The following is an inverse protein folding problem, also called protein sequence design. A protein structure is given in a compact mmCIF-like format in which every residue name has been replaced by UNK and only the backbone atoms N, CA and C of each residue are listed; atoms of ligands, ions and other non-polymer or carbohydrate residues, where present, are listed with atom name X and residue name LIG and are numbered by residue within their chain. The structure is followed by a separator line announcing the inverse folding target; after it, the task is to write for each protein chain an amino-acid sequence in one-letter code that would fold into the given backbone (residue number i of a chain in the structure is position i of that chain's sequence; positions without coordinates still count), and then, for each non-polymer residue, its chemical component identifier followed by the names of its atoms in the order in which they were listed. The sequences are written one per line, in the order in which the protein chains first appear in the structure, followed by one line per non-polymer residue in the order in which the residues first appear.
data_IF_572614340090
#
_entry.id   IF_572614340090
#
_cell.length_a   1.000
_cell.length_b   1.000
_cell.length_c   1.000
_cell.angle_alpha   90.00
_cell.angle_beta   90.00
_cell.angle_gamma   90.00
#
_symmetry.space_group_name_H-M   'P 1'
#
loop_
_entity.id
_entity.type
_entity.pdbx_description
1 polymer ?
#
# COMPACT_ATOMS: atom_id res chain seq x y z
N UNK A 1 13.82 -28.66 -33.57
CA UNK A 1 13.06 -27.44 -33.14
C UNK A 1 11.69 -28.03 -32.30
N UNK A 2 12.05 -27.34 -31.09
CA UNK A 2 10.43 -27.93 -29.89
C UNK A 2 9.49 -27.45 -30.57
N UNK A 3 8.17 -27.55 -30.13
CA UNK A 3 6.87 -27.31 -30.95
C UNK A 3 6.42 -26.15 -29.99
N UNK A 4 7.40 -25.79 -28.98
CA UNK A 4 7.23 -24.76 -28.02
C UNK A 4 8.07 -23.19 -28.13
N UNK A 5 8.88 -23.58 -29.54
CA UNK A 5 9.73 -22.44 -29.59
C UNK A 5 9.31 -20.66 -29.37
N UNK A 6 7.97 -20.22 -29.91
CA UNK A 6 7.51 -19.09 -29.59
C UNK A 6 7.25 -18.97 -28.42
N UNK A 7 7.73 -19.55 -27.07
CA UNK A 7 7.85 -19.04 -26.07
C UNK A 7 8.73 -18.26 -25.41
N UNK A 8 9.90 -18.79 -26.32
CA UNK A 8 11.19 -18.08 -26.47
C UNK A 8 10.60 -15.88 -27.12
N UNK A 9 9.81 -15.96 -27.45
CA UNK A 9 9.10 -14.26 -27.79
C UNK A 9 8.09 -13.74 -26.56
N UNK A 10 7.86 -14.48 -25.79
CA UNK A 10 7.21 -14.02 -24.81
C UNK A 10 8.42 -13.87 -23.50
N UNK A 11 8.55 -12.64 -22.96
CA UNK A 11 9.51 -12.68 -21.62
C UNK A 11 8.77 -13.14 -20.59
N UNK A 12 9.34 -14.04 -19.69
CA UNK A 12 9.36 -14.33 -18.32
C UNK A 12 9.32 -13.96 -17.45
N UNK A 13 7.45 -13.62 -16.64
CA UNK A 13 6.89 -13.04 -15.85
C UNK A 13 7.63 -13.50 -14.67
N UNK A 14 8.40 -12.18 -13.40
CA UNK A 14 8.44 -12.74 -12.39
C UNK A 14 6.75 -13.07 -11.64
N UNK A 15 7.15 -13.57 -10.85
CA UNK A 15 5.84 -13.88 -9.47
C UNK A 15 6.23 -12.82 -8.47
N UNK A 16 5.17 -11.95 -8.03
CA UNK A 16 5.54 -11.20 -6.83
C UNK A 16 5.23 -11.95 -5.81
N UNK A 17 6.39 -11.14 -4.54
CA UNK A 17 5.95 -12.21 -3.68
C UNK A 17 5.07 -12.68 -2.95
N UNK A 18 3.54 -11.56 -2.78
CA UNK A 18 2.58 -12.25 -2.64
C UNK A 18 1.98 -12.83 -3.27
N UNK A 19 2.23 -13.42 -4.63
CA UNK A 19 1.81 -14.23 -5.47
C UNK A 19 2.27 -16.08 -5.13
N UNK A 20 3.59 -15.87 -4.92
CA UNK A 20 4.75 -16.57 -4.30
C UNK A 20 4.21 -17.06 -3.17
N UNK A 21 3.34 -15.97 -1.79
CA UNK A 21 2.87 -16.51 -0.67
C UNK A 21 1.88 -17.40 -0.85
N UNK A 22 0.86 -17.01 -1.70
CA UNK A 22 -0.40 -17.47 -1.85
C UNK A 22 -0.28 -19.19 -2.69
N UNK A 23 0.75 -19.19 -3.58
CA UNK A 23 0.50 -20.61 -4.30
C UNK A 23 0.87 -21.14 -3.26
N UNK A 24 2.31 -21.10 -2.66
CA UNK A 24 3.08 -21.90 -1.49
C UNK A 24 1.70 -22.13 -0.31
N UNK A 25 0.72 -21.42 -0.10
CA UNK A 25 -0.08 -21.37 0.54
C UNK A 25 -1.35 -22.04 0.02
N UNK A 26 -1.49 -22.68 -1.01
CA UNK A 26 -2.32 -23.29 -1.62
C UNK A 26 -1.74 -24.93 -1.84
N UNK A 27 -0.60 -24.67 -2.43
CA UNK A 27 0.16 -26.16 -1.91
C UNK A 27 0.40 -27.38 -1.01
N UNK A 28 0.04 -26.19 0.22
CA UNK A 28 0.02 -26.60 1.22
C UNK A 28 -1.21 -26.98 1.99
N UNK A 29 -2.34 -26.44 0.76
CA UNK A 29 -3.88 -26.86 1.35
C UNK A 29 -4.54 -25.71 2.14
N UNK A 30 -4.50 -24.78 1.64
CA UNK A 30 -5.08 -23.24 2.11
C UNK A 30 -6.00 -23.27 1.45
N UNK A 31 -7.06 -23.00 1.94
CA UNK A 31 -8.47 -22.77 1.55
C UNK A 31 -9.18 -21.48 2.53
N UNK A 32 -9.53 -20.46 1.28
CA UNK A 32 -10.05 -18.79 2.48
C UNK A 32 -10.96 -19.32 3.16
N UNK A 33 -11.96 -20.76 2.80
CA UNK A 33 -13.12 -20.98 3.40
C UNK A 33 -12.94 -21.96 4.99
N UNK A 34 -12.04 -22.69 4.92
CA UNK A 34 -10.74 -23.19 5.91
C UNK A 34 -10.68 -22.08 7.20
N UNK A 35 -11.52 -22.80 8.48
CA UNK A 35 -11.33 -21.31 9.70
C UNK A 35 -10.04 -22.36 10.25
N UNK A 36 -9.55 -23.28 9.94
CA UNK A 36 -8.15 -23.48 10.95
C UNK A 36 -7.15 -22.85 9.94
N UNK A 37 -6.99 -22.42 8.88
CA UNK A 37 -5.77 -21.73 8.69
C UNK A 37 -6.18 -19.98 9.12
N UNK A 38 -4.80 -19.64 9.84
CA UNK A 38 -4.30 -18.29 9.67
C UNK A 38 -3.77 -17.00 8.67
N UNK A 39 -4.46 -15.94 8.29
CA UNK A 39 -3.62 -15.52 6.80
C UNK A 39 -3.23 -14.32 7.79
N UNK A 40 -2.20 -14.63 8.38
CA UNK A 40 -1.76 -13.40 8.34
C UNK A 40 -0.38 -12.57 7.48
N UNK A 41 -0.27 -13.31 6.48
CA UNK A 41 0.19 -12.19 5.36
C UNK A 41 -0.65 -11.51 4.47
N UNK A 42 -1.87 -11.23 4.42
CA UNK A 42 -2.79 -10.62 3.56
C UNK A 42 -2.79 -9.38 3.93
N UNK A 43 -2.55 -8.80 2.86
CA UNK A 43 -2.94 -7.23 3.17
C UNK A 43 -4.13 -6.62 2.33
N UNK A 44 -4.80 -7.35 3.17
CA UNK A 44 -6.66 -6.40 3.51
C UNK A 44 -7.29 -6.72 4.61
N UNK A 45 -7.75 -5.99 5.07
CA UNK A 45 -8.36 -5.30 6.81
C UNK A 45 -9.36 -6.52 6.63
N UNK A 46 -9.68 -7.08 7.22
CA UNK A 46 -11.41 -7.35 7.83
C UNK A 46 -12.56 -6.61 7.40
N UNK A 47 -13.29 -7.24 6.63
CA UNK A 47 -13.97 -6.74 5.85
C UNK A 47 -15.62 -7.38 5.99
N UNK A 48 -16.12 -7.89 7.06
CA UNK A 48 -17.34 -8.94 7.21
C UNK A 48 -18.00 -7.71 8.23
N UNK A 49 -17.55 -6.95 9.32
CA UNK A 49 -17.60 -5.96 10.21
C UNK A 49 -17.76 -4.80 10.76
N UNK A 50 -18.26 -3.92 11.16
CA UNK A 50 -18.06 -2.58 10.99
C UNK A 50 -19.05 -1.95 12.08
N UNK A 51 -18.78 -1.74 13.52
CA UNK A 51 -19.61 -1.45 14.54
C UNK A 51 -20.71 -2.39 14.61
N UNK A 52 -21.18 -3.69 14.55
CA UNK A 52 -21.75 -4.17 14.54
C UNK A 52 -22.76 -4.47 13.15
N UNK A 53 -22.82 -3.61 12.15
CA UNK A 53 -23.30 -2.89 10.97
C UNK A 53 -22.60 -4.15 10.20
N UNK A 54 -23.80 -5.12 8.98
CA UNK A 54 -22.89 -5.80 8.02
C UNK A 54 -23.06 -4.45 7.00
N UNK A 55 -22.38 -5.32 6.17
CA UNK A 55 -22.24 -4.32 4.83
C UNK A 55 -23.01 -4.48 3.71
N UNK A 56 -23.53 -3.67 2.98
CA UNK A 56 -24.37 -3.80 2.21
C UNK A 56 -23.33 -5.10 1.18
N UNK A 57 -24.35 -6.25 0.95
CA UNK A 57 -23.82 -7.33 0.05
C UNK A 57 -24.79 -7.78 -1.13
N UNK A 58 -25.11 -6.81 -1.68
CA UNK A 58 -26.11 -6.85 -3.25
C UNK A 58 -25.86 -5.18 -4.02
N UNK A 59 -25.10 -5.53 -5.30
CA UNK A 59 -25.12 -4.01 -5.88
C UNK A 59 -25.85 -4.88 -7.02
N UNK A 60 -26.74 -3.64 -7.59
CA UNK A 60 -27.58 -3.85 -8.57
C UNK A 60 -26.98 -3.41 -9.97
N UNK A 61 -27.14 -4.48 -10.90
CA UNK A 61 -26.58 -3.75 -12.27
C UNK A 61 -28.28 -3.56 -12.84
N UNK A 62 -27.69 -2.68 -13.74
CA UNK A 62 -28.79 -1.91 -14.67
C UNK A 62 -28.32 -1.77 -16.35
N UNK A 63 -29.06 -1.32 -16.84
CA UNK A 63 -28.49 -1.31 -18.68
C UNK A 63 -27.71 -0.55 -18.66
N UNK A 64 -27.78 0.99 -17.56
CA UNK A 64 -27.34 2.28 -17.96
C UNK A 64 -25.64 1.86 -17.22
N UNK A 65 -25.70 0.99 -16.16
CA UNK A 65 -23.80 0.67 -15.74
C UNK A 65 -23.58 -0.33 -16.43
N UNK A 66 -24.21 -1.25 -17.76
CA UNK A 66 -23.49 -2.13 -18.32
C UNK A 66 -22.13 -1.39 -19.65
N UNK A 67 -22.77 -0.24 -19.31
CA UNK A 67 -22.34 0.39 -20.51
C UNK A 67 -20.93 1.25 -19.65
N UNK A 68 -20.00 1.45 -21.03
CA UNK A 68 -18.12 2.15 -20.34
C UNK A 68 -18.67 3.22 -19.80
N UNK A 69 -17.62 3.46 -18.14
CA UNK A 69 -17.85 4.29 -18.08
C UNK A 69 -16.55 5.59 -18.36
N UNK A 70 -16.51 6.34 -18.89
CA UNK A 70 -15.68 7.26 -19.21
C UNK A 70 -14.37 6.94 -18.56
N UNK A 71 -13.23 7.12 -19.42
CA UNK A 71 -11.84 6.86 -19.10
C UNK A 71 -11.29 6.93 -17.53
N UNK A 72 -11.24 8.18 -17.48
CA UNK A 72 -11.22 8.99 -16.29
C UNK A 72 -11.84 8.64 -14.90
N UNK A 73 -12.87 8.39 -15.07
CA UNK A 73 -14.18 7.76 -14.26
C UNK A 73 -15.67 8.60 -14.16
N UNK A 74 -16.27 8.20 -13.24
CA UNK A 74 -17.50 9.16 -14.21
C UNK A 74 -17.31 10.58 -12.79
N UNK A 75 -18.60 11.12 -13.29
CA UNK A 75 -18.07 12.83 -13.11
C UNK A 75 -18.81 12.99 -11.84
N UNK A 76 -19.47 12.25 -11.11
CA UNK A 76 -20.28 12.43 -10.26
C UNK A 76 -19.29 12.09 -8.89
N UNK A 77 -18.47 10.50 -8.97
CA UNK A 77 -17.50 9.92 -8.24
C UNK A 77 -16.08 11.16 -8.17
N UNK A 78 -15.92 11.65 -9.08
CA UNK A 78 -15.06 12.54 -9.41
C UNK A 78 -14.84 13.91 -8.10
N UNK A 79 -16.34 14.09 -8.87
CA UNK A 79 -16.52 15.77 -7.87
C UNK A 79 -16.34 15.06 -6.28
N UNK A 80 -16.98 13.82 -5.69
CA UNK A 80 -17.15 13.38 -4.89
C UNK A 80 -16.31 13.06 -4.06
N UNK A 81 -15.08 12.66 -4.52
CA UNK A 81 -13.26 12.96 -4.86
C UNK A 81 -12.58 13.98 -3.90
N UNK A 82 -13.17 15.10 -5.61
CA UNK A 82 -12.67 16.40 -4.79
C UNK A 82 -13.25 16.62 -3.78
N UNK A 83 -14.07 16.74 -3.79
CA UNK A 83 -15.12 17.06 -2.59
C UNK A 83 -14.54 16.71 -1.02
N UNK A 84 -14.48 15.07 -1.42
CA UNK A 84 -13.63 14.19 0.39
C UNK A 84 -12.33 15.68 0.73
N UNK A 85 -11.21 15.28 -0.97
CA UNK A 85 -10.14 16.03 -0.65
C UNK A 85 -9.91 17.08 0.46
N UNK A 86 -11.54 18.39 -0.48
CA UNK A 86 -11.14 19.82 0.12
C UNK A 86 -11.89 19.49 1.37
N UNK A 87 -12.61 18.80 1.46
CA UNK A 87 -13.15 18.79 3.12
C UNK A 87 -12.26 18.49 4.12
N UNK A 88 -11.47 17.95 4.14
CA UNK A 88 -10.78 17.04 4.90
C UNK A 88 -9.28 17.92 5.26
N UNK A 89 -8.66 18.50 3.73
CA UNK A 89 -7.78 18.67 3.87
C UNK A 89 -7.70 20.16 3.54
N UNK A 90 -8.42 20.46 2.87
CA UNK A 90 -8.28 21.81 1.74
C UNK A 90 -9.14 22.84 2.21
N UNK A 91 -9.65 23.10 4.45
CA UNK A 91 -10.88 23.99 4.21
C UNK A 91 -9.71 25.38 4.19
N UNK A 92 -10.12 26.31 3.75
CA UNK A 92 -9.94 27.66 3.98
C UNK A 92 -8.28 27.85 2.75
N UNK A 93 -8.38 26.93 1.92
CA UNK A 93 -7.08 27.23 1.34
C UNK A 93 -7.68 27.92 -0.38
N UNK A 94 -6.72 28.61 -0.97
CA UNK A 94 -7.15 29.22 -1.94
C UNK A 94 -7.90 28.18 -3.31
N UNK A 95 -6.67 27.64 -3.49
CA UNK A 95 -6.69 26.11 -4.55
C UNK A 95 -7.46 25.15 -3.84
N UNK A 96 -8.31 24.78 -4.73
CA UNK A 96 -9.29 23.27 -4.19
C UNK A 96 -9.65 22.65 -5.44
N UNK A 97 -9.22 21.26 -5.13
CA UNK A 97 -9.82 20.17 -6.25
C UNK A 97 -10.76 20.36 -6.90
N UNK A 98 -10.62 20.12 -8.37
CA UNK A 98 -11.61 20.28 -8.83
C UNK A 98 -12.25 18.68 -9.27
N UNK A 99 -13.23 18.01 -10.24
CA UNK A 99 -13.53 16.66 -10.85
C UNK A 99 -11.88 16.85 -11.76
N UNK A 100 -11.53 17.80 -12.47
CA UNK A 100 -10.57 17.58 -13.18
C UNK A 100 -8.79 17.21 -12.89
N UNK A 101 -9.01 17.36 -11.45
CA UNK A 101 -7.56 17.11 -10.44
C UNK A 101 -8.21 15.65 -10.44
N UNK A 102 -8.78 14.90 -10.97
CA UNK A 102 -9.11 13.34 -10.57
C UNK A 102 -9.51 12.43 -11.56
N UNK A 103 -8.87 11.13 -11.30
CA UNK A 103 -8.97 10.28 -12.66
C UNK A 103 -8.58 9.41 -11.31
N UNK A 104 -9.78 8.13 -11.81
CA UNK A 104 -10.51 6.92 -11.18
C UNK A 104 -10.23 6.03 -12.38
N UNK A 105 -9.48 4.87 -11.50
CA UNK A 105 -8.71 3.67 -11.91
C UNK A 105 -9.57 1.96 -11.47
N UNK A 106 -9.03 1.22 -12.08
CA UNK A 106 -9.23 -0.19 -11.23
C UNK A 106 -8.67 -0.71 -10.13
N UNK A 107 -8.32 0.69 -8.96
CA UNK A 107 -7.36 -0.20 -8.27
C UNK A 107 -6.22 0.75 -8.46
N UNK A 108 -5.38 0.94 -7.08
CA UNK A 108 -4.25 1.75 -7.27
C UNK A 108 -3.10 1.45 -7.70
N UNK A 109 -2.77 -0.16 -8.65
CA UNK A 109 -2.11 -0.91 -9.15
C UNK A 109 -2.49 -0.04 -10.31
N UNK A 110 -3.49 -0.04 -10.83
CA UNK A 110 -3.67 0.38 -12.38
C UNK A 110 -3.51 1.89 -12.34
N UNK A 111 -3.86 2.69 -10.92
CA UNK A 111 -3.88 3.88 -10.94
C UNK A 111 -2.26 4.64 -11.24
N UNK A 112 -1.26 3.67 -10.49
CA UNK A 112 0.05 3.53 -10.67
C UNK A 112 0.94 3.05 -12.04
N UNK A 113 0.07 2.49 -12.95
CA UNK A 113 0.46 1.86 -14.04
C UNK A 113 0.45 3.30 -14.93
N UNK A 114 -1.09 3.56 -15.02
CA UNK A 114 -1.00 4.31 -15.68
C UNK A 114 -0.19 6.02 -15.49
N UNK A 115 0.19 6.04 -14.03
CA UNK A 115 1.04 7.44 -14.06
C UNK A 115 2.50 7.35 -14.58
N UNK A 116 3.25 5.71 -14.41
CA UNK A 116 4.60 5.30 -14.92
C UNK A 116 4.70 5.50 -16.12
N UNK A 117 3.18 4.98 -17.13
CA UNK A 117 3.35 4.79 -18.24
C UNK A 117 3.44 6.30 -18.44
N UNK A 118 3.61 7.61 -18.12
CA UNK A 118 3.59 9.17 -18.49
C UNK A 118 5.05 9.41 -18.38
N UNK A 119 5.59 8.85 -17.55
CA UNK A 119 6.93 9.49 -17.37
C UNK A 119 8.12 8.89 -18.36
N UNK A 120 8.54 10.11 -18.41
CA UNK A 120 10.26 9.99 -19.41
C UNK A 120 10.95 9.69 -19.03
N UNK A 121 12.45 9.84 -19.67
CA UNK A 121 13.81 9.01 -18.92
C UNK A 121 14.31 10.07 -18.15
N UNK A 122 14.16 9.35 -16.74
CA UNK A 122 14.13 10.31 -15.48
C UNK A 122 14.86 9.14 -14.56
N UNK A 123 14.90 9.98 -13.34
CA UNK A 123 15.65 9.08 -12.06
C UNK A 123 14.23 9.22 -11.32
N UNK A 124 14.08 7.94 -11.06
CA UNK A 124 12.63 7.95 -10.08
C UNK A 124 13.18 7.24 -8.87
N UNK A 125 13.55 7.65 -7.80
CA UNK A 125 13.61 7.13 -6.53
C UNK A 125 12.61 6.37 -6.23
N UNK A 126 12.85 5.46 -5.43
CA UNK A 126 11.86 4.31 -4.60
C UNK A 126 12.39 3.99 -3.25
N UNK A 127 11.92 3.80 -2.24
CA UNK A 127 12.27 3.18 -1.03
C UNK A 127 12.34 1.53 -0.60
N UNK A 128 13.25 1.52 0.16
CA UNK A 128 13.68 -0.07 0.79
C UNK A 128 13.58 -0.09 2.14
N UNK A 129 12.67 -0.83 3.20
CA UNK A 129 12.10 -2.00 2.80
C UNK A 129 10.47 -0.97 1.68
N UNK A 130 10.20 -1.55 1.14
CA UNK A 130 8.96 -0.86 0.31
C UNK A 130 8.05 -1.95 0.09
N UNK A 131 6.80 -1.68 -0.15
CA UNK A 131 5.70 -2.68 -1.53
C UNK A 131 6.21 -3.33 -2.38
N UNK A 132 5.98 -4.75 -2.14
CA UNK A 132 6.72 -5.86 -2.95
C UNK A 132 5.73 -5.57 -4.19
N UNK A 133 4.83 -5.00 -4.28
CA UNK A 133 4.65 -5.07 -6.09
C UNK A 133 5.03 -3.50 -6.93
N UNK A 134 5.76 -2.85 -6.12
CA UNK A 134 6.36 -1.92 -6.72
C UNK A 134 7.86 -2.50 -8.02
N UNK A 135 8.20 -3.71 -7.31
CA UNK A 135 9.28 -4.16 -7.92
C UNK A 135 9.43 -4.36 -8.92
N UNK A 136 7.81 -5.26 -9.37
CA UNK A 136 7.10 -5.53 -10.90
C UNK A 136 6.70 -4.03 -11.67
N UNK A 137 6.47 -3.67 -11.01
CA UNK A 137 5.55 -2.57 -11.98
C UNK A 137 6.32 -1.49 -12.19
N UNK A 138 7.32 -1.03 -11.53
CA UNK A 138 8.71 -0.40 -11.52
C UNK A 138 9.51 -1.16 -13.38
N UNK A 139 9.76 -2.14 -12.93
CA UNK A 139 9.97 -2.87 -13.68
C UNK A 139 9.70 -3.31 -15.23
N UNK A 140 8.55 -2.59 -15.39
CA UNK A 140 7.90 -3.20 -17.23
C UNK A 140 7.99 -1.89 -17.81
N UNK A 141 7.88 -0.82 -17.32
CA UNK A 141 8.22 0.40 -17.90
C UNK A 141 9.95 1.16 -17.78
N UNK A 142 10.21 0.78 -19.10
CA UNK A 142 11.55 0.92 -18.80
C UNK A 142 12.36 2.50 -19.49
N UNK A 143 11.14 3.25 -19.51
CA UNK A 143 11.39 4.65 -20.06
C UNK A 143 11.54 5.20 -18.51
N UNK A 144 12.49 4.67 -17.51
CA UNK A 144 13.13 5.95 -16.74
C UNK A 144 13.58 4.79 -15.43
N UNK A 145 14.66 5.49 -15.03
CA UNK A 145 15.45 4.42 -13.68
C UNK A 145 15.43 4.36 -12.78
N UNK A 146 14.41 3.31 -11.74
CA UNK A 146 13.98 3.30 -10.52
C UNK A 146 15.33 2.82 -9.96
N UNK A 147 15.81 4.06 -8.53
CA UNK A 147 16.67 4.32 -7.93
C UNK A 147 16.55 4.26 -6.65
N UNK A 148 16.94 2.88 -5.82
CA UNK A 148 16.97 2.44 -4.45
C UNK A 148 16.99 3.63 -3.74
N UNK A 149 16.23 3.77 -2.47
CA UNK A 149 16.43 4.88 -1.27
C UNK A 149 16.39 3.44 -0.12
N UNK A 150 17.82 3.23 0.88
CA UNK A 150 17.50 2.71 1.75
C UNK A 150 17.27 3.17 3.15
N UNK A 151 15.61 2.76 3.81
CA UNK A 151 15.58 3.44 4.90
C UNK A 151 16.31 2.23 6.07
N UNK A 152 16.80 3.22 7.26
CA UNK A 152 17.47 2.55 8.08
C UNK A 152 16.42 2.35 9.40
N UNK A 153 16.78 1.24 9.96
CA UNK A 153 16.60 0.89 11.53
C UNK A 153 16.85 1.80 12.37
N UNK A 154 18.08 2.51 12.19
CA UNK A 154 18.34 3.39 13.24
C UNK A 154 17.29 4.72 12.62
N UNK A 155 17.19 5.26 11.98
CA UNK A 155 16.22 5.85 12.01
C UNK A 155 14.93 5.81 11.42
N UNK A 156 14.23 5.14 12.54
CA UNK A 156 12.83 4.07 12.46
C UNK A 156 12.52 3.78 11.00
N UNK A 157 13.47 3.20 10.35
CA UNK A 157 12.48 3.26 8.89
C UNK A 157 11.93 4.73 8.38
N UNK A 158 12.31 5.81 8.66
CA UNK A 158 12.19 7.45 8.83
C UNK A 158 13.20 7.91 7.96
N UNK A 159 13.22 8.74 6.42
CA UNK A 159 14.03 9.64 6.02
C UNK A 159 14.32 10.83 6.31
N UNK A 160 15.03 11.31 7.53
CA UNK A 160 15.33 13.05 7.82
C UNK A 160 15.25 13.43 6.36
N UNK A 161 14.82 14.81 6.67
CA UNK A 161 14.58 15.99 5.67
C UNK A 161 15.79 16.03 4.59
N UNK A 162 17.28 16.62 5.40
CA UNK A 162 18.26 16.64 4.82
C UNK A 162 18.74 15.51 4.24
N UNK A 163 18.93 14.30 4.11
CA UNK A 163 19.32 13.39 3.77
C UNK A 163 18.48 13.11 2.44
N UNK A 164 16.98 13.60 2.34
CA UNK A 164 16.40 13.16 1.30
C UNK A 164 16.52 14.12 0.14
N UNK A 165 16.86 15.91 0.69
CA UNK A 165 17.42 16.48 -0.17
C UNK A 165 18.57 16.37 -1.08
N UNK A 166 19.86 15.82 -0.13
CA UNK A 166 21.10 15.16 -0.39
C UNK A 166 20.55 13.37 -1.71
N UNK A 167 19.82 12.89 -1.00
CA UNK A 167 19.27 11.97 -2.35
C UNK A 167 18.91 12.05 -3.14
N UNK A 168 18.07 13.67 -3.56
CA UNK A 168 16.94 14.14 -4.50
C UNK A 168 18.13 14.77 -5.33
N UNK A 169 19.56 15.81 -4.91
CA UNK A 169 20.37 16.75 -5.65
C UNK A 169 21.08 15.15 -6.20
N UNK A 170 21.93 14.06 -5.18
CA UNK A 170 23.03 13.51 -5.43
C UNK A 170 22.44 12.36 -6.93
N UNK A 171 21.70 12.01 -7.01
CA UNK A 171 21.28 10.82 -7.76
C UNK A 171 19.96 11.41 -8.58
N UNK A 172 19.85 13.23 -8.86
CA UNK A 172 19.25 13.50 -9.65
C UNK A 172 18.11 13.41 -10.03
N UNK A 173 17.11 12.78 -8.97
CA UNK A 173 16.21 12.12 -9.01
C UNK A 173 14.37 13.43 -9.56
N UNK A 174 14.23 12.90 -10.54
CA UNK A 174 13.11 13.80 -11.09
C UNK A 174 11.64 13.38 -10.41
N UNK A 175 11.52 12.23 -10.01
CA UNK A 175 10.48 11.80 -9.35
C UNK A 175 10.77 11.13 -8.13
N UNK A 176 9.84 10.63 -6.94
CA UNK A 176 9.64 9.86 -5.73
C UNK A 176 8.49 9.46 -5.70
N UNK A 177 8.53 7.77 -5.74
CA UNK A 177 6.98 6.92 -5.36
C UNK A 177 7.72 6.94 -3.47
N UNK A 178 6.52 7.24 -2.86
CA UNK A 178 6.60 7.48 -1.45
C UNK A 178 5.18 6.20 -0.76
N UNK A 179 5.13 5.58 -0.31
CA UNK A 179 4.37 4.74 0.75
C UNK A 179 3.89 5.23 1.90
N UNK A 180 3.39 6.48 2.22
CA UNK A 180 2.79 7.01 3.62
C UNK A 180 1.39 6.90 3.64
N UNK A 181 0.85 6.18 4.60
CA UNK A 181 2.08 5.06 5.72
C UNK A 181 2.29 4.14 4.95
N UNK A 182 3.70 3.60 5.32
CA UNK A 182 4.78 2.64 4.72
C UNK A 182 4.40 1.29 5.15
N UNK A 183 3.96 0.35 3.57
CA UNK A 183 4.20 -0.84 4.00
C UNK A 183 5.17 -1.61 3.66
N UNK A 184 6.20 -2.49 4.35
CA UNK A 184 6.02 -2.98 5.50
C UNK A 184 6.12 -2.75 6.69
N UNK A 185 6.80 -1.54 7.05
CA UNK A 185 7.31 -1.00 8.36
C UNK A 185 6.17 -0.51 9.37
N UNK A 186 5.09 0.38 8.52
CA UNK A 186 3.89 0.93 9.59
C UNK A 186 4.43 1.95 9.80
N UNK A 187 4.82 2.73 9.28
CA UNK A 187 5.62 4.02 9.60
C UNK A 187 4.82 5.47 9.60
N UNK A 188 4.88 6.32 9.62
CA UNK A 188 4.01 7.56 8.53
C UNK A 188 4.75 8.87 8.89
N UNK A 189 4.69 9.63 8.08
CA UNK A 189 5.44 11.01 7.58
C UNK A 189 3.84 12.03 7.65
N UNK A 190 4.14 12.67 8.83
CA UNK A 190 2.87 13.63 9.10
C UNK A 190 3.03 14.80 9.60
N UNK A 191 2.16 15.92 9.63
CA UNK A 191 2.53 17.16 10.65
C UNK A 191 3.78 17.91 9.37
N UNK A 192 4.39 18.03 10.08
CA UNK A 192 5.48 18.86 9.57
C UNK A 192 6.58 18.59 9.52
N UNK A 193 6.50 17.08 9.50
CA UNK A 193 7.75 16.29 8.58
C UNK A 193 7.15 16.27 7.17
N UNK A 194 5.99 16.43 7.23
CA UNK A 194 4.85 15.35 5.47
C UNK A 194 4.73 17.35 4.69
N UNK A 195 4.84 18.07 5.50
CA UNK A 195 4.72 19.61 5.11
C UNK A 195 6.28 19.87 4.89
N UNK A 196 7.52 19.34 5.68
CA UNK A 196 8.81 19.63 5.09
C UNK A 196 8.72 18.67 3.45
N UNK A 197 8.23 17.86 3.25
CA UNK A 197 8.45 16.89 2.63
C UNK A 197 7.76 17.44 0.82
N UNK A 198 6.93 17.66 1.43
CA UNK A 198 6.04 18.83 0.15
C UNK A 198 6.49 19.79 -0.18
N UNK A 199 7.23 20.83 1.08
CA UNK A 199 8.18 22.21 0.41
C UNK A 199 9.00 21.50 -0.40
N UNK A 200 10.13 20.88 -0.08
CA UNK A 200 10.85 20.66 -0.71
C UNK A 200 10.75 19.94 -1.98
N UNK A 201 9.71 19.28 -2.27
CA UNK A 201 9.10 18.56 -3.39
C UNK A 201 9.18 19.71 -4.33
N UNK A 202 8.40 20.51 -3.88
CA UNK A 202 8.28 22.25 -4.94
C UNK A 202 9.66 22.84 -5.15
N UNK A 203 10.76 23.48 -4.20
CA UNK A 203 11.94 23.45 -4.04
C UNK A 203 12.72 23.34 -5.24
N UNK A 204 12.98 21.46 -5.00
CA UNK A 204 13.55 21.30 -5.81
C UNK A 204 12.91 20.71 -7.64
N UNK A 205 11.51 20.54 -7.68
CA UNK A 205 10.79 20.20 -8.62
C UNK A 205 10.72 18.81 -9.01
N UNK A 206 10.56 18.64 -7.70
CA UNK A 206 10.59 16.45 -7.79
C UNK A 206 9.15 15.84 -7.54
N UNK A 207 8.68 15.49 -8.73
CA UNK A 207 7.59 14.80 -8.74
C UNK A 207 7.37 13.82 -7.69
N UNK A 208 6.79 14.36 -6.39
CA UNK A 208 6.18 13.49 -5.46
C UNK A 208 5.36 12.21 -5.75
N UNK A 209 5.63 11.04 -5.37
CA UNK A 209 4.09 10.30 -6.01
C UNK A 209 3.96 9.79 -4.28
N UNK A 210 2.68 10.09 -3.36
CA UNK A 210 2.24 9.72 -2.47
C UNK A 210 1.28 8.60 -3.02
N UNK A 211 1.71 7.34 -2.28
CA UNK A 211 0.60 5.95 -2.04
C UNK A 211 0.02 6.13 -0.63
N UNK A 212 -1.46 6.47 -0.76
CA UNK A 212 -1.75 6.92 0.85
C UNK A 212 -2.74 5.88 1.45
N UNK A 213 -2.69 4.77 0.66
CA UNK A 213 -3.92 3.48 1.02
C UNK A 213 -4.43 3.13 2.14
N UNK A 214 -3.36 3.45 3.20
CA UNK A 214 -3.37 3.13 4.88
C UNK A 214 -3.76 4.67 5.76
N UNK A 215 -3.43 5.92 4.85
CA UNK A 215 -4.01 7.08 5.77
C UNK A 215 -5.15 7.27 6.66
N UNK A 216 -6.19 5.88 6.42
CA UNK A 216 -7.03 5.88 8.02
C UNK A 216 -6.34 5.40 8.77
N UNK A 217 -5.77 4.82 9.09
CA UNK A 217 -4.80 3.49 9.90
C UNK A 217 -3.80 4.42 10.45
N UNK A 218 -4.16 5.18 11.51
CA UNK A 218 -2.73 5.96 12.06
C UNK A 218 -3.54 5.86 13.85
N UNK A 219 -1.93 5.76 14.25
CA UNK A 219 -2.17 5.11 15.99
C UNK A 219 -1.00 6.09 16.70
N UNK A 220 -0.22 6.26 16.00
CA UNK A 220 0.49 7.45 16.87
C UNK A 220 0.33 9.05 17.24
N UNK A 221 -0.92 9.81 16.92
CA UNK A 221 -1.24 10.70 18.21
C UNK A 221 -2.43 10.14 18.65
N UNK A 222 -1.82 10.45 20.21
CA UNK A 222 -2.73 9.92 21.23
C UNK A 222 -3.64 10.97 21.40
N UNK A 223 -4.24 12.69 21.18
CA UNK A 223 -4.75 13.38 21.90
C UNK A 223 -5.52 13.89 20.63
N UNK A 224 -5.36 12.60 19.24
CA UNK A 224 -6.53 13.35 18.14
C UNK A 224 -6.90 12.27 16.70
N UNK A 225 -7.96 10.96 17.98
CA UNK A 225 -8.44 9.80 17.46
C UNK A 225 -9.67 10.57 16.50
N UNK A 226 -9.28 9.89 15.00
CA UNK A 226 -10.29 10.04 13.97
C UNK A 226 -9.32 10.86 13.14
N UNK A 227 -7.64 11.12 13.12
CA UNK A 227 -6.71 11.69 12.24
C UNK A 227 -6.71 11.10 10.75
N UNK A 228 -6.52 11.67 9.75
CA UNK A 228 -6.48 11.20 8.43
C UNK A 228 -5.73 11.96 8.38
N UNK A 229 -4.28 11.05 7.63
CA UNK A 229 -3.25 11.76 6.56
C UNK A 229 -3.52 12.44 5.38
N UNK A 230 -2.61 13.31 4.53
CA UNK A 230 -2.94 13.49 3.14
C UNK A 230 -2.33 14.49 3.11
N UNK A 231 -0.61 14.22 1.96
CA UNK A 231 -0.13 15.41 1.13
C UNK A 231 -0.94 16.66 0.92
N UNK A 232 -2.40 16.11 0.16
CA UNK A 232 -3.12 16.92 -0.19
C UNK A 232 -3.03 18.44 0.99
N UNK A 233 -2.70 18.78 2.50
CA UNK A 233 -2.88 19.26 3.47
C UNK A 233 -2.00 20.73 3.55
N UNK A 234 -0.77 20.21 2.89
CA UNK A 234 0.56 20.88 2.31
C UNK A 234 0.32 21.66 1.12
N UNK A 235 0.01 21.08 0.42
CA UNK A 235 -0.07 21.65 -1.20
C UNK A 235 -0.38 22.93 -1.02
N UNK A 236 0.17 24.07 -1.76
CA UNK A 236 -0.43 25.35 -1.88
C UNK A 236 -0.93 25.41 -3.06
N UNK A 237 -0.35 25.44 -4.46
CA UNK A 237 -1.47 25.05 -5.46
C UNK A 237 -1.40 23.82 -6.02
N UNK A 238 -2.66 23.49 -6.22
CA UNK A 238 -2.72 21.99 -6.77
C UNK A 238 -2.16 21.86 -8.24
N UNK A 239 -2.27 22.74 -8.87
CA UNK A 239 -1.60 22.86 -10.38
C UNK A 239 -0.66 22.99 -10.46
N UNK A 240 0.37 23.63 -9.63
CA UNK A 240 1.79 24.03 -10.00
C UNK A 240 2.56 22.95 -9.13
N UNK A 241 2.13 22.84 -7.87
CA UNK A 241 3.00 21.60 -7.17
C UNK A 241 3.31 20.07 -7.51
N UNK A 242 4.60 20.18 -7.60
CA UNK A 242 4.22 18.39 -8.17
C UNK A 242 4.16 17.44 -7.44
N UNK A 243 3.23 17.04 -7.07
CA UNK A 243 2.41 15.97 -6.21
C UNK A 243 1.15 15.46 -6.78
N UNK A 244 1.26 13.72 -6.67
CA UNK A 244 0.33 13.13 -7.19
C UNK A 244 0.18 12.46 -5.52
N UNK A 245 -1.04 12.31 -5.83
CA UNK A 245 -1.78 10.98 -4.74
C UNK A 245 -2.59 10.23 -5.23
N UNK A 246 -2.38 9.14 -4.58
CA UNK A 246 -2.49 7.77 -4.91
C UNK A 246 -3.88 7.38 -3.83
N UNK A 247 -4.93 7.00 -4.16
CA UNK A 247 -5.59 6.45 -2.94
C UNK A 247 -6.74 5.75 -3.52
N UNK A 248 -7.38 5.13 -2.37
CA UNK A 248 -8.51 4.16 -2.83
C UNK A 248 -9.48 3.11 -1.88
N UNK A 249 -10.45 2.50 -2.38
CA UNK A 249 -11.61 1.79 -1.56
C UNK A 249 -10.60 0.92 -1.32
N UNK A 250 -9.58 0.07 -1.25
CA UNK A 250 -8.91 -1.48 -0.82
C UNK A 250 -8.78 -1.19 0.48
N UNK A 251 -8.27 -0.11 1.37
CA UNK A 251 -8.13 -0.42 2.75
C UNK A 251 -8.64 0.89 3.50
N UNK A 252 -8.68 1.71 3.35
CA UNK A 252 -9.24 3.16 3.69
C UNK A 252 -10.57 2.70 4.18
N UNK A 253 -11.56 2.28 2.84
CA UNK A 253 -12.71 1.83 3.11
C UNK A 253 -13.32 0.46 2.71
N UNK A 254 -11.76 -0.14 3.58
CA UNK A 254 -11.87 -1.60 3.30
C UNK A 254 -12.76 -2.85 2.56
N UNK A 255 -12.73 -2.08 1.12
CA UNK A 255 -13.31 -2.74 -0.06
C UNK A 255 -12.33 -3.11 -1.05
N UNK A 256 -10.92 -3.94 -0.60
CA UNK A 256 -10.04 -3.79 -1.81
C UNK A 256 -10.68 -5.02 -2.97
N UNK A 257 -11.98 -6.00 -3.23
CA UNK A 257 -12.27 -6.63 -4.36
C UNK A 257 -13.34 -5.61 -5.05
N UNK A 258 -13.58 -4.43 -4.78
CA UNK A 258 -14.20 -3.43 -5.45
C UNK A 258 -13.36 -3.13 -6.55
N UNK A 259 -11.87 -2.79 -6.41
CA UNK A 259 -11.00 -2.41 -7.22
C UNK A 259 -11.26 -0.61 -7.56
N UNK A 260 -11.71 0.22 -6.66
CA UNK A 260 -11.50 1.20 -7.27
C UNK A 260 -10.27 2.04 -6.69
N UNK A 261 -10.10 2.67 -7.65
CA UNK A 261 -8.66 3.89 -6.66
C UNK A 261 -8.83 4.79 -8.08
N UNK A 262 -8.07 5.82 -7.27
CA UNK A 262 -8.18 7.51 -7.74
C UNK A 262 -6.47 7.94 -7.86
N UNK A 263 -6.63 8.83 -8.38
CA UNK A 263 -4.99 10.03 -8.40
C UNK A 263 -5.76 11.17 -8.60
N UNK A 264 -5.04 12.36 -7.33
CA UNK A 264 -5.37 13.22 -7.28
C UNK A 264 -3.89 14.03 -8.09
N UNK A 265 -3.73 14.97 -8.53
CA UNK A 265 -2.82 15.92 -8.96
C UNK A 265 -3.29 17.19 -9.89
N UNK A 266 -2.02 17.77 -10.56
CA UNK A 266 -2.65 18.90 -11.88
C UNK A 266 -3.79 18.18 -12.57
N UNK A 267 -4.37 19.19 -13.26
CA UNK A 267 -5.37 19.07 -14.10
C UNK A 267 -4.66 18.62 -15.19
N UNK A 268 -2.79 19.36 -15.73
CA UNK A 268 -2.43 18.27 -16.53
C UNK A 268 -1.86 16.99 -17.19
N UNK A 269 -1.54 16.29 -15.50
CA UNK A 269 -0.82 15.30 -15.01
C UNK A 269 -2.22 14.54 -15.31
N UNK A 270 -3.20 14.82 -14.73
CA UNK A 270 -4.63 13.92 -14.65
C UNK A 270 -5.14 13.51 -16.36
N UNK A 271 -5.07 14.64 -17.33
CA UNK A 271 -4.96 14.59 -18.79
C UNK A 271 -4.03 13.29 -19.28
N UNK A 272 -3.11 13.33 -18.76
CA UNK A 272 -1.70 12.73 -19.73
C UNK A 272 -2.16 11.42 -18.90
N UNK A 273 -2.71 11.20 -17.26
CA UNK A 273 -2.79 9.80 -16.95
C UNK A 273 -4.39 9.06 -17.53
N UNK A 274 -5.01 9.86 -17.94
CA UNK A 274 -6.65 9.45 -18.30
C UNK A 274 -6.26 8.99 -20.06
N UNK A 275 -5.08 9.75 -20.44
CA UNK A 275 -5.14 9.50 -22.06
C UNK A 275 -4.37 7.61 -21.90
N UNK A 276 -3.37 7.81 -20.89
CA UNK A 276 -2.54 6.67 -20.89
C UNK A 276 -3.68 5.57 -20.58
N UNK A 277 -4.51 5.73 -19.26
CA UNK A 277 -5.94 4.78 -19.81
C UNK A 277 -6.61 4.47 -20.58
N UNK A 278 -6.48 5.11 -21.89
CA UNK A 278 -7.59 4.56 -22.84
C UNK A 278 -7.57 3.59 -23.69
N UNK A 279 -5.47 3.35 -23.33
CA UNK A 279 -5.34 2.39 -23.95
C UNK A 279 -4.44 0.68 -23.22
N UNK A 280 -4.43 1.65 -21.72
CA UNK A 280 -3.46 0.51 -20.76
C UNK A 280 -5.22 -0.34 -20.01
N UNK A 281 -6.20 0.12 -20.08
CA UNK A 281 -7.13 -0.48 -19.25
C UNK A 281 -8.48 -0.05 -19.32
N UNK A 282 -8.71 1.51 -20.20
CA UNK A 282 -10.45 1.34 -20.94
C UNK A 282 -10.78 1.78 -20.05
N UNK A 283 -10.40 1.76 -18.45
CA UNK A 283 -11.41 2.58 -17.63
C UNK A 283 -11.72 1.48 -16.54
N UNK A 284 -12.28 1.97 -14.67
CA UNK A 284 -12.36 1.29 -14.09
C UNK A 284 -14.10 0.98 -14.28
N UNK A 285 -14.41 -0.54 -13.44
CA UNK A 285 -15.77 -0.83 -13.41
C UNK A 285 -16.74 0.15 -13.38
N UNK A 286 -17.80 0.25 -14.16
CA UNK A 286 -19.26 1.60 -13.89
C UNK A 286 -19.90 1.54 -12.80
N UNK A 287 -20.36 -0.02 -12.49
CA UNK A 287 -21.12 -0.40 -11.48
C UNK A 287 -20.82 -0.06 -10.23
N UNK A 288 -19.62 -0.58 -9.48
CA UNK A 288 -18.51 -0.12 -8.95
C UNK A 288 -17.84 1.81 -8.47
N UNK A 289 -18.08 2.11 -9.35
CA UNK A 289 -17.37 3.43 -9.25
C UNK A 289 -19.19 4.10 -8.76
N UNK A 290 -20.42 3.56 -9.06
CA UNK A 290 -21.50 4.17 -8.65
C UNK A 290 -21.66 3.94 -7.62
N UNK A 291 -21.33 2.56 -6.70
CA UNK A 291 -21.46 2.23 -5.44
C UNK A 291 -20.64 3.09 -4.56
N UNK A 292 -19.10 3.43 -4.91
CA UNK A 292 -18.19 4.65 -4.26
C UNK A 292 -18.80 5.56 -4.03
N UNK A 293 -19.40 6.50 -4.90
CA UNK A 293 -20.20 7.49 -4.35
C UNK A 293 -20.46 7.81 -3.16
N UNK A 294 -21.57 6.35 -2.87
CA UNK A 294 -22.14 6.48 -1.89
C UNK A 294 -21.62 6.35 -0.70
N UNK A 295 -20.27 5.54 -0.70
CA UNK A 295 -19.40 5.45 0.38
C UNK A 295 -18.53 6.53 0.72
N UNK A 296 -17.94 7.42 0.24
CA UNK A 296 -17.38 8.35 0.15
C UNK A 296 -18.33 9.49 0.43
N UNK A 297 -18.42 9.35 1.92
CA UNK A 297 -19.11 10.85 2.76
C UNK A 297 -18.08 11.51 3.44
N UNK A 298 -17.67 12.50 3.27
CA UNK A 298 -17.00 13.28 4.22
C UNK A 298 -17.15 14.10 5.43
N UNK A 299 -18.69 13.50 6.25
CA UNK A 299 -19.42 14.36 6.78
C UNK A 299 -19.04 12.90 8.29
N UNK A 300 -19.07 12.08 7.51
CA UNK A 300 -18.68 10.74 8.54
C UNK A 300 -17.58 10.18 8.87
N UNK A 301 -16.37 10.82 7.57
CA UNK A 301 -15.34 9.97 7.63
C UNK A 301 -14.35 9.99 8.53
N UNK A 302 -14.78 11.14 9.87
CA UNK A 302 -13.56 11.18 10.85
C UNK A 302 -13.95 9.84 11.92
N UNK A 303 -15.55 10.28 12.04
CA UNK A 303 -16.25 9.30 12.69
C UNK A 303 -15.79 7.48 12.39
N UNK A 304 -15.73 7.46 11.18
CA UNK A 304 -15.59 6.07 10.45
C UNK A 304 -14.03 5.93 11.13
N UNK A 305 -12.91 6.79 10.53
CA UNK A 305 -11.35 6.83 10.95
C UNK A 305 -10.82 6.09 12.35
N UNK A 306 -11.89 7.11 13.04
CA UNK A 306 -11.78 6.60 14.60
C UNK A 306 -12.08 5.40 15.19
N UNK A 307 -12.99 5.14 14.74
CA UNK A 307 -13.81 3.59 14.78
C UNK A 307 -12.64 2.66 14.46
N UNK A 308 -11.77 2.89 12.84
CA UNK A 308 -11.22 2.08 12.46
C UNK A 308 -9.95 1.60 13.24
N UNK A 309 -9.22 2.99 13.90
CA UNK A 309 -8.07 3.32 14.57
C UNK A 309 -8.25 2.65 16.35
N UNK A 310 -9.41 2.64 16.54
CA UNK A 310 -9.85 2.41 18.13
C UNK A 310 -9.85 0.57 18.06
N UNK A 311 -10.58 -0.34 16.86
CA UNK A 311 -10.34 -1.61 16.81
C UNK A 311 -8.89 -1.76 16.28
N UNK A 312 -8.24 -1.32 15.54
CA UNK A 312 -6.70 -2.24 14.89
C UNK A 312 -5.43 -1.43 16.01
N UNK A 313 -5.99 -0.77 17.01
CA UNK A 313 -5.30 -0.19 17.85
C UNK A 313 -5.03 -1.67 19.07
N UNK A 314 -6.26 -2.26 19.52
CA UNK A 314 -6.05 -3.31 19.82
C UNK A 314 -5.68 -4.19 19.34
N UNK A 315 -6.26 -4.53 17.89
CA UNK A 315 -5.35 -6.22 17.27
C UNK A 315 -4.17 -5.15 17.27
N UNK A 316 -3.33 -4.38 17.43
CA UNK A 316 -1.63 -3.57 16.90
C UNK A 316 -1.37 -4.20 18.47
N UNK A 317 -1.25 -3.70 19.17
CA UNK A 317 -1.38 -3.47 21.14
C UNK A 317 -1.21 -5.33 21.60
N UNK A 318 -2.47 -6.02 21.07
CA UNK A 318 -2.28 -7.71 21.13
C UNK A 318 -0.55 -8.33 20.47
N UNK A 319 -1.48 -7.85 19.50
CA UNK A 319 0.02 -8.22 18.55
C UNK A 319 1.51 -8.42 18.56
N UNK A 320 1.71 -7.07 18.96
CA UNK A 320 3.21 -6.41 19.50
C UNK A 320 3.37 -7.23 21.10
N UNK A 321 2.68 -6.98 21.83
CA UNK A 321 2.56 -7.96 22.86
C UNK A 321 2.90 -9.48 22.60
N UNK A 322 2.79 -10.50 21.99
CA UNK A 322 2.40 -11.61 21.79
C UNK A 322 4.07 -11.77 20.98
N UNK A 323 3.86 -11.08 20.15
CA UNK A 323 5.07 -11.18 19.19
C UNK A 323 6.31 -11.10 19.82
N UNK A 324 6.88 -9.56 20.67
CA UNK A 324 7.95 -9.62 22.22
C UNK A 324 8.18 -10.83 22.79
N UNK A 325 6.79 -11.34 23.21
CA UNK A 325 6.95 -12.65 24.05
C UNK A 325 7.31 -14.06 23.55
N UNK A 326 7.44 -13.93 22.14
CA UNK A 326 8.08 -14.94 21.13
C UNK A 326 9.43 -14.81 20.98
N UNK A 327 9.90 -13.47 21.12
CA UNK A 327 11.47 -13.48 21.27
C UNK A 327 11.33 -12.51 19.53
N UNK A 328 10.29 -11.61 19.13
CA UNK A 328 10.35 -11.31 17.58
C UNK A 328 11.30 -10.11 17.84
N UNK A 329 12.26 -9.55 17.42
CA UNK A 329 12.65 -8.50 17.48
C UNK A 329 11.53 -7.04 16.57
N UNK A 330 11.38 -5.65 17.26
CA UNK A 330 10.33 -4.92 16.16
C UNK A 330 11.13 -3.76 16.86
N UNK A 331 12.07 -3.53 15.48
CA UNK A 331 12.66 -2.63 15.33
C UNK A 331 12.45 -1.05 16.16
N UNK A 332 11.52 -0.89 15.01
CA UNK A 332 10.50 0.24 15.11
C UNK A 332 8.57 -0.40 15.51
N UNK A 333 8.15 0.30 16.07
CA UNK A 333 6.42 0.05 16.49
C UNK A 333 6.14 0.50 15.19
N UNK A 334 4.85 0.16 14.97
CA UNK A 334 4.23 0.53 13.65
C UNK A 334 3.25 1.79 14.02
N UNK A 335 3.69 3.18 13.91
CA UNK A 335 2.82 4.27 14.08
C UNK A 335 1.39 4.36 13.24
N UNK A 336 1.53 3.58 12.21
CA UNK A 336 0.38 3.35 11.05
C UNK A 336 0.20 1.89 10.55
N UNK A 337 -1.08 1.50 9.43
CA UNK A 337 -0.96 0.57 8.52
C UNK A 337 -2.16 -0.82 9.44
N UNK A 338 -1.67 -1.80 8.99
CA UNK A 338 -2.17 -2.96 9.85
C UNK A 338 -1.23 -3.91 9.87
N UNK A 339 -0.05 -3.61 9.54
CA UNK A 339 1.89 -4.82 9.63
C UNK A 339 1.91 -4.77 11.08
N UNK A 340 2.96 -5.13 10.98
CA UNK A 340 4.21 -5.22 12.04
C UNK A 340 5.64 -5.93 11.58
N UNK A 341 6.63 -5.29 11.56
CA UNK A 341 8.09 -5.94 10.54
C UNK A 341 8.74 -6.35 11.59
N UNK A 342 9.08 -7.36 11.79
CA UNK A 342 9.71 -8.66 12.53
C UNK A 342 11.33 -8.71 11.88
N UNK A 343 12.17 -8.45 12.85
CA UNK A 343 13.27 -9.24 12.62
C UNK A 343 12.98 -10.45 13.63
N UNK A 344 13.62 -11.86 12.66
CA UNK A 344 13.72 -13.16 13.67
C UNK A 344 15.10 -13.26 13.71
N UNK A 345 16.06 -12.37 14.10
CA UNK A 345 17.47 -13.20 14.74
C UNK A 345 17.60 -13.66 15.53
N UNK A 346 16.09 -13.49 16.85
CA UNK A 346 16.77 -13.75 18.25
C UNK A 346 15.78 -15.27 18.16
N UNK A 347 15.21 -15.32 17.17
CA UNK A 347 14.29 -16.71 17.19
C UNK A 347 15.62 -17.93 16.65
N UNK A 348 15.47 -19.41 17.16
CA UNK A 348 16.26 -20.35 16.77
C UNK A 348 16.49 -20.41 15.81
N UNK A 349 17.88 -20.74 15.23
CA UNK A 349 18.41 -20.71 14.29
C UNK A 349 18.40 -20.53 12.96
N UNK A 350 17.44 -21.73 12.79
CA UNK A 350 16.81 -22.24 11.84
C UNK A 350 15.70 -21.26 11.44
N UNK A 351 14.96 -20.90 12.11
CA UNK A 351 13.78 -19.77 11.98
C UNK A 351 14.33 -18.76 11.60
N UNK A 352 15.76 -18.19 11.35
CA UNK A 352 16.29 -16.82 11.29
C UNK A 352 15.80 -16.57 9.91
N UNK A 353 15.90 -17.39 8.95
CA UNK A 353 15.66 -17.29 7.86
C UNK A 353 14.08 -17.23 7.07
N UNK A 354 13.89 -15.90 6.94
CA UNK A 354 12.60 -15.73 6.41
C UNK A 354 11.73 -16.51 5.47
N UNK A 355 12.17 -17.26 4.26
CA UNK A 355 11.92 -18.15 3.61
C UNK A 355 11.43 -19.47 4.61
N UNK A 356 12.65 -19.98 4.96
CA UNK A 356 12.16 -20.87 6.50
C UNK A 356 10.98 -20.58 7.52
N UNK A 357 11.71 -19.81 8.04
CA UNK A 357 10.43 -19.46 8.76
C UNK A 357 8.94 -19.72 8.27
N UNK A 358 8.40 -18.97 7.03
CA UNK A 358 7.30 -18.64 6.60
C UNK A 358 6.79 -20.66 6.01
N UNK A 359 7.68 -21.50 5.45
CA UNK A 359 7.42 -22.06 5.04
C UNK A 359 7.24 -23.11 6.28
N UNK A 360 8.00 -22.93 7.42
CA UNK A 360 7.45 -23.77 8.79
C UNK A 360 5.74 -23.35 9.70
N UNK A 361 5.95 -22.50 9.30
CA UNK A 361 4.40 -21.38 9.55
C UNK A 361 3.07 -22.06 8.69
N UNK A 362 3.54 -22.60 7.32
CA UNK A 362 2.60 -22.95 6.54
C UNK A 362 2.05 -24.19 7.14
N UNK A 363 2.72 -25.37 7.88
CA UNK A 363 2.85 -26.85 8.20
C UNK A 363 1.79 -26.54 9.40
N UNK A 364 2.00 -25.01 10.39
CA UNK A 364 1.05 -24.98 11.41
C UNK A 364 -0.24 -23.96 11.08
N UNK A 365 -0.45 -23.93 9.80
CA UNK A 365 -1.39 -23.61 9.05
C UNK A 365 -1.38 -22.01 9.38
N UNK A 366 -0.26 -21.37 9.13
CA UNK A 366 -0.67 -20.15 9.45
C UNK A 366 0.76 -19.55 7.94
N UNK A 367 -0.12 -18.36 7.54
CA UNK A 367 0.51 -17.57 6.25
C UNK A 367 1.20 -16.42 6.91
N UNK A 368 2.35 -16.12 6.58
CA UNK A 368 3.42 -14.84 6.63
C UNK A 368 4.23 -14.14 5.54
N UNK A 369 4.41 -13.38 5.50
CA UNK A 369 5.42 -12.74 3.99
C UNK A 369 6.84 -12.44 4.61
N UNK A 370 7.63 -13.12 3.90
CA UNK A 370 9.25 -13.31 4.17
C UNK A 370 9.56 -11.72 3.65
N UNK A 371 10.35 -11.15 4.35
CA UNK A 371 11.30 -9.95 4.19
C UNK A 371 11.91 -9.42 2.85
N UNK A 372 12.35 -10.81 2.23
CA UNK A 372 13.07 -10.62 1.10
C UNK A 372 12.48 -10.33 0.08
N UNK A 373 10.82 -9.81 0.36
CA UNK A 373 10.19 -10.09 -1.14
C UNK A 373 9.79 -7.55 -0.58
N UNK A 374 9.73 -7.72 0.40
CA UNK A 374 10.03 -5.87 0.55
C UNK A 374 11.08 -5.33 0.18
N UNK A 375 12.75 -6.09 0.21
CA UNK A 375 13.69 -5.73 -0.73
C UNK A 375 13.42 -5.18 -2.07
N UNK A 376 12.84 -4.18 -2.57
CA UNK A 376 11.97 -4.11 -4.12
C UNK A 376 13.23 -3.92 -4.78
N UNK A 377 13.64 -4.85 -5.69
CA UNK A 377 14.60 -4.39 -6.31
C UNK A 377 14.13 -4.45 -8.16
N UNK A 378 13.74 -3.67 -8.70
CA UNK A 378 13.23 -3.48 -9.85
C UNK A 378 14.40 -3.90 -10.83
N UNK A 379 14.08 -4.56 -11.91
CA UNK A 379 15.07 -5.17 -13.09
C UNK A 379 15.87 -6.25 -12.59
N UNK A 380 15.67 -6.43 -11.39
CA UNK A 380 16.59 -7.96 -10.45
C UNK A 380 18.21 -7.43 -10.44
N UNK A 381 18.17 -6.34 -10.77
CA UNK A 381 19.44 -5.69 -10.61
C UNK A 381 20.67 -5.96 -9.18
N UNK A 382 20.08 -6.61 -8.12
CA UNK A 382 20.57 -6.96 -6.48
C UNK A 382 20.31 -8.66 -6.89
N UNK A 383 21.35 -9.29 -6.78
CA UNK A 383 21.10 -10.92 -6.38
C UNK A 383 19.79 -11.14 -4.98
N UNK A 384 19.26 -11.91 -5.21
CA UNK A 384 18.23 -12.05 -3.62
C UNK A 384 19.10 -12.68 -2.61
N UNK A 385 19.95 -13.65 -2.86
CA UNK A 385 20.87 -13.77 -1.52
C UNK A 385 21.54 -13.10 -0.81
N UNK A 386 21.80 -11.70 -1.54
CA UNK A 386 22.30 -9.80 -1.07
C UNK A 386 20.91 -9.41 0.13
N UNK A 387 19.69 -9.89 -0.06
CA UNK A 387 18.76 -9.26 0.36
C UNK A 387 18.81 -8.54 2.02
N UNK A 388 18.80 -7.86 2.24
CA UNK A 388 19.06 -6.92 3.47
C UNK A 388 17.78 -7.75 4.34
N UNK A 389 17.08 -8.36 4.40
CA UNK A 389 15.82 -8.46 4.75
C UNK A 389 15.92 -9.80 4.63
N UNK A 390 16.73 -10.95 4.68
CA UNK A 390 16.43 -11.92 4.73
C UNK A 390 15.74 -12.72 5.90
N UNK A 391 16.13 -12.02 7.13
CA UNK A 391 15.78 -12.13 8.16
C UNK A 391 14.57 -11.45 8.54
N UNK A 392 13.96 -11.32 8.14
CA UNK A 392 12.77 -10.06 8.57
C UNK A 392 11.58 -11.09 8.12
N UNK A 393 10.08 -11.00 8.26
CA UNK A 393 8.91 -11.11 8.37
C UNK A 393 7.70 -10.07 8.35
N UNK A 394 7.04 -10.12 7.47
CA UNK A 394 5.59 -9.00 7.96
C UNK A 394 4.16 -9.90 8.79
N UNK A 395 4.41 -9.65 9.60
CA UNK A 395 2.57 -10.17 10.21
C UNK A 395 1.47 -9.02 10.28
N UNK A 396 0.48 -9.25 9.53
CA UNK A 396 -0.24 -8.74 9.20
C UNK A 396 -2.11 -8.59 10.82
N UNK A 397 -2.05 -7.94 11.34
CA UNK A 397 -2.71 -7.85 12.19
C UNK A 397 -4.27 -7.35 11.48
N UNK A 398 -4.39 -7.41 10.23
CA UNK A 398 -5.63 -7.00 9.36
C UNK A 398 -6.72 -7.93 9.78
N UNK A 399 -6.54 -9.19 9.93
CA UNK A 399 -7.68 -10.44 9.87
C UNK A 399 -8.62 -10.24 11.48
N UNK A 400 -9.65 -10.75 11.70
CA UNK A 400 -10.27 -10.39 12.94
C UNK A 400 -9.24 -11.08 14.09
N UNK A 401 -10.24 -10.86 15.12
CA UNK A 401 -9.10 -10.73 16.28
C UNK A 401 -8.70 -12.65 16.62
N UNK A 402 -10.12 -13.58 16.42
CA UNK A 402 -9.80 -14.32 16.36
C UNK A 402 -8.79 -15.73 15.15
N UNK A 403 -8.87 -15.18 14.36
CA UNK A 403 -7.94 -15.56 13.60
C UNK A 403 -6.58 -15.14 13.82
N UNK A 404 -6.41 -13.95 14.15
CA UNK A 404 -5.33 -13.14 14.63
C UNK A 404 -4.73 -14.09 16.19
N UNK A 405 -5.36 -14.61 17.02
CA UNK A 405 -5.10 -15.12 18.21
C UNK A 405 -5.08 -16.94 17.82
N UNK A 406 -5.33 -17.08 16.95
CA UNK A 406 -5.02 -18.54 16.70
C UNK A 406 -3.48 -18.84 15.92
N UNK A 407 -3.61 -17.29 14.80
CA UNK A 407 -2.10 -17.70 13.94
C UNK A 407 -0.93 -17.25 14.91
N UNK A 408 -0.90 -16.11 16.05
CA UNK A 408 0.06 -16.15 16.53
C UNK A 408 0.45 -17.68 17.76
N UNK A 409 -0.27 -18.30 18.06
CA UNK A 409 -0.70 -19.50 18.91
C UNK A 409 0.15 -20.50 18.20
N UNK A 410 -0.41 -20.79 16.77
CA UNK A 410 0.10 -21.52 15.85
C UNK A 410 1.72 -21.29 15.33
N UNK A 411 1.83 -20.01 15.09
CA UNK A 411 3.64 -19.28 15.27
C UNK A 411 4.55 -19.79 16.49
N UNK A 412 3.62 -19.76 17.38
CA UNK A 412 4.23 -19.92 18.62
C UNK A 412 4.72 -21.74 19.29
N UNK A 413 3.84 -22.18 18.64
CA UNK A 413 4.20 -23.85 18.28
C UNK A 413 5.55 -24.31 17.26
N UNK A 414 5.22 -23.17 16.28
CA UNK A 414 6.47 -23.38 15.14
C UNK A 414 7.96 -23.22 15.98
N UNK A 415 8.00 -22.05 16.94
CA UNK A 415 9.18 -21.81 17.24
C UNK A 415 9.32 -22.73 18.75
N UNK A 416 8.26 -23.33 19.43
CA UNK A 416 8.39 -24.53 20.00
C UNK A 416 8.86 -25.51 19.76
N UNK A 417 9.17 -26.18 18.07
CA UNK A 417 9.57 -27.02 18.03
C UNK A 417 10.97 -26.87 17.48
N UNK A 418 11.58 -25.65 17.63
CA UNK A 418 12.77 -25.45 17.20
C UNK A 418 13.63 -25.32 18.58
N UNK A 419 13.00 -24.85 19.27
CA UNK A 419 13.94 -24.80 20.75
C UNK A 419 14.09 -25.83 21.26
#
# INVERSE_FOLDING_TARGET
MSSKDYLNYLKKMPKTGVIYVLEKAYDAGYNPLDSSWANLGQGAPDTETFNGKKRKKTIEINSHNSEYAPVAGRLDLRKKIAEYYNTMFRKGKKSQYTYKNVCVAGGGRVALSRLVATLGHINMGHFIPDYTAYEELLSIFQNFAPIPITLKKENNYKMPINDLKDEIINKGLSALLVSNPCNPTGQVIHGDELNDWVMLARELRCLSIYDEFYSHYIYSKPNKTGTIISAAEYIDDINEDPIVIINGLSKNWRSPGWRVGWLLASEEIIERVSSAGSFLDGGAVHSLQEEAVKLINPKTLKKEAKEIQDIFKQKREYCINRLKKMDFIIDSEPEATFYIWCDLSKLPKKLQDSQTFFLECLKEKVITVPGIFFDVNPGKRRLKKHSRYNNYTRISFGPNITTLKKGLKNIEKVIKKFQ
#
